data_IF_574608014137
#
_entry.id   IF_574608014137
#
_cell.length_a   1.000
_cell.length_b   1.000
_cell.length_c   1.000
_cell.angle_alpha   90.00
_cell.angle_beta   90.00
_cell.angle_gamma   90.00
#
_symmetry.space_group_name_H-M   'P 1'
#
loop_
_entity.id
_entity.type
_entity.pdbx_description
1 polymer ?
#
# COMPACT_ATOMS: atom_id res chain seq x y z
N UNK A 1 -5.53 -4.48 35.30
CA UNK A 1 -5.49 -5.02 34.40
C UNK A 1 -4.52 -6.10 34.29
N UNK A 2 -5.37 -7.48 34.46
CA UNK A 2 -4.73 -8.71 33.62
C UNK A 2 -4.35 -8.79 32.43
N UNK A 3 -3.14 -8.74 32.15
CA UNK A 3 -2.71 -9.25 30.64
C UNK A 3 -3.12 -10.58 30.33
N UNK A 4 -4.27 -10.51 29.42
CA UNK A 4 -4.48 -11.51 28.20
C UNK A 4 -3.21 -12.36 28.04
N UNK A 5 -2.76 -13.55 27.76
CA UNK A 5 -1.68 -14.00 27.41
C UNK A 5 -1.03 -13.38 26.02
N UNK A 6 0.14 -13.00 25.36
CA UNK A 6 0.46 -12.26 24.84
C UNK A 6 -0.62 -12.14 23.72
N UNK A 7 -1.15 -11.37 23.56
CA UNK A 7 -2.32 -10.55 22.68
C UNK A 7 -1.59 -10.43 20.96
N UNK A 8 -2.27 -11.44 20.61
CA UNK A 8 -2.06 -11.82 19.19
C UNK A 8 -2.74 -10.38 18.51
N UNK A 9 -2.52 -9.55 17.91
CA UNK A 9 -3.14 -8.15 17.79
C UNK A 9 -3.78 -8.23 16.29
N UNK A 10 -2.91 -8.50 15.59
CA UNK A 10 -3.09 -8.40 14.54
C UNK A 10 -3.89 -9.70 13.79
N UNK A 11 -4.03 -11.15 14.62
CA UNK A 11 -4.88 -11.97 14.41
C UNK A 11 -5.83 -12.27 14.20
N UNK A 12 -6.80 -12.39 12.94
CA UNK A 12 -8.41 -12.64 12.27
C UNK A 12 -8.44 -11.20 11.57
N UNK A 13 -7.64 -10.41 11.94
CA UNK A 13 -7.98 -8.88 10.84
C UNK A 13 -7.71 -9.08 9.70
N UNK A 14 -8.25 -8.08 8.93
CA UNK A 14 -7.99 -7.67 8.14
C UNK A 14 -7.32 -6.53 7.28
N UNK A 15 -6.58 -7.00 6.25
CA UNK A 15 -5.57 -5.96 5.61
C UNK A 15 -5.65 -5.55 4.20
N UNK A 16 -6.16 -4.38 3.31
CA UNK A 16 -5.71 -3.74 1.74
C UNK A 16 -4.31 -3.54 1.46
N UNK A 17 -3.67 -4.23 0.91
CA UNK A 17 -2.44 -3.85 0.45
C UNK A 17 -2.47 -2.89 -0.99
N UNK A 18 -2.60 -1.64 -0.89
CA UNK A 18 -2.75 -0.31 -1.87
C UNK A 18 -1.63 -0.14 -2.32
N UNK A 19 -1.40 0.26 -3.68
CA UNK A 19 0.19 0.90 -4.36
C UNK A 19 0.35 0.72 -5.50
N UNK A 20 0.58 1.49 -6.12
CA UNK A 20 1.27 1.12 -8.21
C UNK A 20 0.94 -0.32 -8.06
N UNK A 21 0.29 -0.24 -9.26
CA UNK A 21 0.10 -1.90 -10.25
C UNK A 21 0.45 -0.94 -11.69
N UNK A 22 -0.26 0.10 -12.30
CA UNK A 22 -0.16 1.18 -13.09
C UNK A 22 1.36 1.71 -13.32
N UNK A 23 2.05 1.79 -14.55
CA UNK A 23 3.19 2.98 -14.29
C UNK A 23 4.64 1.87 -13.54
N UNK A 24 4.58 0.74 -13.10
CA UNK A 24 5.77 0.32 -12.50
C UNK A 24 6.46 -0.51 -14.10
N UNK A 25 7.48 -0.77 -13.85
CA UNK A 25 8.33 -1.29 -14.44
C UNK A 25 8.06 -2.34 -15.26
N UNK A 26 7.41 -3.44 -14.57
CA UNK A 26 6.81 -4.83 -15.29
C UNK A 26 5.54 -5.31 -14.24
N UNK A 27 4.58 -4.79 -14.94
CA UNK A 27 2.90 -5.21 -14.19
C UNK A 27 3.55 -7.00 -13.63
N UNK A 28 3.93 -7.88 -14.58
CA UNK A 28 3.73 -9.32 -14.41
C UNK A 28 5.19 -9.66 -13.26
N UNK A 29 5.94 -8.19 -13.49
CA UNK A 29 7.37 -8.90 -12.00
C UNK A 29 6.26 -8.11 -10.66
N UNK A 30 5.99 -7.29 -10.94
CA UNK A 30 5.04 -6.42 -9.66
C UNK A 30 4.09 -7.83 -9.03
N UNK A 31 2.99 -8.05 -9.81
CA UNK A 31 2.48 -9.32 -9.10
C UNK A 31 2.99 -10.56 -8.88
N UNK A 32 3.77 -11.11 -9.30
CA UNK A 32 4.77 -11.87 -9.33
C UNK A 32 5.85 -12.23 -8.42
N UNK A 33 6.15 -11.22 -8.18
CA UNK A 33 7.54 -11.07 -7.31
C UNK A 33 7.83 -9.49 -6.67
N UNK A 34 7.00 -8.89 -6.57
CA UNK A 34 6.41 -7.23 -5.87
C UNK A 34 6.00 -7.14 -4.18
N UNK A 35 6.46 -6.46 -3.40
CA UNK A 35 6.60 -6.08 -1.81
C UNK A 35 5.04 -7.07 -1.94
N UNK A 36 4.00 -6.82 -2.25
CA UNK A 36 2.42 -7.23 -1.70
C UNK A 36 3.04 -8.69 -1.25
N UNK A 37 3.19 -9.66 -2.36
CA UNK A 37 3.40 -11.20 -1.84
C UNK A 37 4.39 -11.14 -0.73
N UNK A 38 5.36 -10.53 -0.16
CA UNK A 38 6.24 -10.86 0.78
C UNK A 38 5.75 -10.24 1.94
N UNK A 39 5.23 -9.10 2.00
CA UNK A 39 4.43 -8.44 2.90
C UNK A 39 2.92 -9.36 3.23
N UNK A 40 2.75 -9.48 2.28
CA UNK A 40 1.56 -10.79 2.17
C UNK A 40 1.69 -11.89 3.17
N UNK A 41 2.97 -12.78 2.61
CA UNK A 41 3.08 -13.83 3.23
C UNK A 41 3.55 -13.54 5.03
N UNK A 42 4.30 -12.42 4.99
CA UNK A 42 4.19 -12.09 6.75
C UNK A 42 3.04 -12.05 6.93
N UNK A 43 2.39 -11.56 6.78
CA UNK A 43 0.56 -10.86 7.30
C UNK A 43 -0.35 -12.19 7.26
N UNK A 44 -0.28 -13.47 6.35
CA UNK A 44 -0.60 -14.62 6.45
C UNK A 44 0.18 -15.38 7.70
N UNK A 45 1.43 -15.61 7.94
CA UNK A 45 2.04 -15.98 9.19
C UNK A 45 1.40 -15.83 10.34
N UNK A 46 0.64 -14.52 10.80
CA UNK A 46 0.33 -13.74 11.65
C UNK A 46 -1.01 -14.15 11.80
N UNK A 47 -1.67 -15.13 11.03
CA UNK A 47 -3.13 -14.96 10.72
C UNK A 47 -3.90 -13.80 10.09
N UNK A 48 -3.60 -12.90 9.38
CA UNK A 48 -4.21 -11.31 9.04
C UNK A 48 -4.46 -12.67 7.89
N UNK A 49 -5.88 -11.99 7.63
CA UNK A 49 -6.80 -12.22 6.08
C UNK A 49 -6.17 -11.06 5.07
N UNK A 50 -5.34 -10.87 4.00
CA UNK A 50 -4.60 -10.20 2.93
C UNK A 50 -5.74 -10.06 1.40
N UNK A 51 -6.05 -8.74 1.87
CA UNK A 51 -6.79 -8.00 0.48
C UNK A 51 -5.58 -7.82 -0.29
N UNK A 52 -5.50 -8.35 -1.78
CA UNK A 52 -4.18 -7.99 -2.58
C UNK A 52 -5.22 -7.47 -3.84
N UNK A 53 -4.98 -6.22 -4.64
CA UNK A 53 -5.67 -6.19 -6.02
C UNK A 53 -5.69 -7.36 -7.03
N UNK A 54 -3.99 -7.74 -6.68
CA UNK A 54 -3.82 -8.45 -8.17
C UNK A 54 -4.78 -9.68 -7.73
N UNK A 55 -5.14 -9.98 -6.50
CA UNK A 55 -5.92 -11.44 -6.33
C UNK A 55 -6.82 -11.36 -5.76
N UNK A 56 -7.93 -11.00 -5.98
CA UNK A 56 -9.20 -10.36 -5.71
C UNK A 56 -10.16 -11.82 -5.51
N UNK A 57 -11.00 -11.88 -4.15
CA UNK A 57 -11.62 -12.42 -3.68
C UNK A 57 -12.62 -12.37 -4.88
N UNK A 58 -13.48 -13.36 -5.07
CA UNK A 58 -14.58 -13.87 -5.49
C UNK A 58 -15.89 -13.43 -5.14
N UNK A 59 -16.40 -12.58 -5.81
CA UNK A 59 -18.04 -11.58 -4.87
C UNK A 59 -18.96 -12.94 -5.35
N UNK A 60 -19.80 -13.16 -4.30
CA UNK A 60 -20.45 -14.21 -3.85
C UNK A 60 -21.89 -13.71 -4.69
N UNK A 61 -22.46 -14.44 -5.41
CA UNK A 61 -23.82 -14.01 -6.40
C UNK A 61 -23.43 -13.16 -7.73
N UNK A 62 -22.03 -12.92 -7.54
CA UNK A 62 -21.88 -11.76 -9.03
C UNK A 62 -20.65 -12.90 -9.97
N UNK A 63 -20.56 -13.60 -11.20
CA UNK A 63 -20.00 -14.19 -11.81
C UNK A 63 -18.75 -12.92 -11.83
N UNK A 64 -17.23 -13.37 -12.54
CA UNK A 64 -16.15 -12.11 -12.74
C UNK A 64 -16.15 -11.05 -12.53
N UNK A 65 -17.11 -10.36 -11.47
CA UNK A 65 -17.25 -9.20 -11.15
C UNK A 65 -16.07 -8.67 -10.43
N UNK A 66 -15.38 -7.41 -11.19
CA UNK A 66 -14.40 -6.47 -10.80
C UNK A 66 -13.66 -7.44 -11.13
N UNK A 67 -12.54 -8.66 -11.94
CA UNK A 67 -11.81 -9.13 -12.53
C UNK A 67 -11.69 -7.95 -13.30
N UNK A 68 -9.98 -8.19 -13.25
CA UNK A 68 -8.97 -7.78 -14.10
C UNK A 68 -8.44 -8.55 -15.08
N UNK A 69 -8.87 -8.57 -16.43
CA UNK A 69 -8.13 -9.21 -17.56
C UNK A 69 -7.41 -7.79 -18.78
N UNK A 70 -6.71 -8.33 -19.90
CA UNK A 70 -6.07 -7.20 -20.48
C UNK A 70 -6.96 -6.36 -21.03
N UNK A 71 -7.88 -6.43 -21.70
CA UNK A 71 -9.29 -6.01 -22.09
C UNK A 71 -9.32 -4.49 -21.51
N UNK A 72 -8.88 -4.65 -19.89
CA UNK A 72 -9.26 -2.86 -19.73
C UNK A 72 -8.29 -2.01 -20.17
N UNK A 73 -7.33 -2.34 -20.28
CA UNK A 73 -6.09 -1.33 -21.16
C UNK A 73 -6.40 -1.08 -21.97
N UNK A 74 -7.11 -1.58 -23.32
CA UNK A 74 -7.56 -0.99 -24.23
C UNK A 74 -9.00 -0.90 -24.80
N UNK A 75 -9.80 -0.94 -23.13
CA UNK A 75 -11.12 -0.21 -23.61
C UNK A 75 -10.99 1.86 -23.61
N UNK A 76 -8.94 1.81 -22.96
CA UNK A 76 -8.70 3.34 -22.87
C UNK A 76 -8.84 3.82 -24.19
N UNK A 77 -8.21 3.33 -25.16
CA UNK A 77 -8.32 3.87 -26.32
C UNK A 77 -9.73 4.48 -27.12
N UNK A 78 -10.84 4.14 -26.85
CA UNK A 78 -12.23 3.93 -27.23
C UNK A 78 -12.17 5.54 -26.30
N UNK A 79 -12.13 6.10 -25.44
CA UNK A 79 -11.96 7.44 -25.03
C UNK A 79 -11.90 8.56 -25.49
N UNK A 80 -12.66 9.57 -25.93
CA UNK A 80 -13.26 10.99 -26.53
C UNK A 80 -13.38 11.96 -26.00
N UNK A 81 -13.31 13.20 -26.04
CA UNK A 81 -13.34 14.23 -25.79
C UNK A 81 -14.46 15.14 -26.30
N UNK A 82 -14.90 14.20 -27.72
CA UNK A 82 -15.94 14.62 -28.55
C UNK A 82 -17.46 15.18 -27.54
N UNK A 83 -17.71 16.26 -28.43
CA UNK A 83 -19.67 16.41 -27.86
C UNK A 83 -20.57 15.75 -28.62
N UNK A 84 -21.73 16.12 -27.99
CA UNK A 84 -22.73 15.03 -28.45
C UNK A 84 -22.84 13.47 -27.87
N UNK A 85 -24.25 13.11 -28.62
CA UNK A 85 -24.46 11.78 -28.12
C UNK A 85 -23.54 10.54 -28.29
N UNK A 86 -22.67 10.88 -29.20
CA UNK A 86 -21.76 9.65 -29.86
C UNK A 86 -20.50 9.57 -29.11
N UNK A 87 -20.13 10.82 -28.36
CA UNK A 87 -19.15 10.76 -27.31
C UNK A 87 -19.35 10.43 -26.15
N UNK A 88 -20.27 11.36 -25.67
CA UNK A 88 -21.05 11.21 -24.95
C UNK A 88 -21.15 9.48 -24.36
N UNK A 89 -21.89 8.59 -25.26
CA UNK A 89 -21.73 7.16 -25.24
C UNK A 89 -20.31 6.39 -24.98
N UNK A 90 -19.45 7.04 -25.90
CA UNK A 90 -18.22 6.77 -25.46
C UNK A 90 -17.88 6.74 -24.31
N UNK A 91 -17.65 8.14 -23.78
CA UNK A 91 -17.38 7.81 -22.35
C UNK A 91 -17.64 7.14 -21.34
N UNK A 92 -19.57 7.22 -21.23
CA UNK A 92 -20.64 6.23 -20.65
C UNK A 92 -19.79 4.63 -20.77
N UNK A 93 -19.55 4.15 -22.06
CA UNK A 93 -19.44 2.23 -21.78
C UNK A 93 -17.48 2.33 -21.54
N UNK A 94 -16.61 3.20 -21.57
CA UNK A 94 -15.07 3.29 -20.72
C UNK A 94 -15.91 3.45 -19.38
N UNK A 95 -16.38 4.41 -18.90
CA UNK A 95 -16.28 4.59 -17.54
C UNK A 95 -17.07 3.68 -16.40
N UNK A 96 -18.28 2.91 -17.43
CA UNK A 96 -19.11 1.84 -17.53
C UNK A 96 -18.20 0.74 -17.00
N UNK A 97 -17.70 -0.17 -17.99
CA UNK A 97 -16.66 -1.30 -17.88
C UNK A 97 -15.36 -0.95 -16.92
N UNK A 98 -14.81 0.16 -16.57
CA UNK A 98 -14.04 -0.16 -15.40
C UNK A 98 -14.74 -0.06 -13.65
N UNK A 99 -15.80 0.79 -14.03
CA UNK A 99 -16.26 0.02 -12.52
C UNK A 99 -16.40 -0.61 -11.95
N UNK A 100 -16.88 -1.94 -12.26
CA UNK A 100 -16.78 -3.17 -11.28
C UNK A 100 -15.39 -3.26 -10.71
N UNK A 101 -14.21 -2.71 -11.49
CA UNK A 101 -12.92 -3.35 -10.79
C UNK A 101 -12.67 -2.26 -9.40
N UNK A 102 -12.54 -0.95 -10.18
CA UNK A 102 -12.95 0.34 -9.04
C UNK A 102 -13.96 0.05 -7.96
N UNK A 103 -15.04 -0.69 -8.02
CA UNK A 103 -15.93 -0.72 -7.35
C UNK A 103 -15.51 -2.02 -5.69
N UNK A 104 -14.92 -3.16 -6.73
CA UNK A 104 -14.24 -4.27 -5.80
C UNK A 104 -13.31 -3.64 -4.69
N UNK A 105 -12.33 -2.55 -5.40
CA UNK A 105 -11.32 -2.38 -4.68
C UNK A 105 -11.89 -1.45 -3.32
N UNK A 106 -12.35 -0.52 -3.66
CA UNK A 106 -13.03 0.39 -2.73
C UNK A 106 -13.47 -0.54 -1.81
N UNK A 107 -14.64 -1.95 -2.30
CA UNK A 107 -15.01 -2.76 -1.10
C UNK A 107 -14.45 -3.60 -0.57
N UNK A 108 -13.10 -3.87 -0.89
CA UNK A 108 -11.65 -4.65 -0.03
C UNK A 108 -11.35 -3.47 1.25
N UNK A 109 -10.89 -2.40 0.55
CA UNK A 109 -10.83 -0.93 1.60
C UNK A 109 -11.84 -0.93 2.63
N UNK A 110 -12.88 -0.61 1.97
CA UNK A 110 -14.30 -0.54 3.52
C UNK A 110 -14.41 -2.05 4.06
N UNK A 111 -13.71 -3.35 3.93
CA UNK A 111 -13.95 -4.12 4.65
C UNK A 111 -12.76 -4.83 5.34
N UNK A 112 -11.52 -4.04 4.79
CA UNK A 112 -10.39 -4.07 5.53
C UNK A 112 -10.73 -3.39 7.20
N UNK A 113 -9.49 -4.08 8.11
CA UNK A 113 -9.95 -3.34 9.61
C UNK A 113 -8.28 -2.22 9.66
N UNK A 114 -7.35 -2.18 8.55
CA UNK A 114 -6.30 -1.18 7.97
C UNK A 114 -5.96 -1.46 6.91
N UNK A 115 -5.37 -0.30 6.14
CA UNK A 115 -4.26 -0.35 4.75
C UNK A 115 -3.14 0.12 4.58
N UNK A 116 -2.51 -0.83 4.15
CA UNK A 116 -1.30 -0.48 3.85
C UNK A 116 -0.65 -0.13 2.36
N UNK A 117 -0.14 1.20 2.10
CA UNK A 117 -0.28 2.01 1.15
C UNK A 117 1.12 2.30 0.73
N UNK A 118 1.62 1.36 -0.22
CA UNK A 118 3.02 1.80 -0.86
C UNK A 118 3.42 2.44 -1.84
N UNK A 119 3.26 3.34 -1.80
CA UNK A 119 3.73 5.09 -2.34
C UNK A 119 4.45 5.88 -3.03
N UNK A 120 5.72 5.06 -3.96
CA UNK A 120 6.88 5.56 -4.29
C UNK A 120 6.63 7.00 -4.68
N UNK A 121 7.02 8.07 -4.84
CA UNK A 121 6.97 9.20 -5.39
C UNK A 121 7.37 9.76 -6.84
N UNK A 122 7.55 8.74 -7.29
CA UNK A 122 8.47 8.80 -8.79
C UNK A 122 7.31 7.24 -9.81
N UNK A 123 6.45 6.95 -8.85
CA UNK A 123 5.23 6.19 -9.68
C UNK A 123 3.69 7.49 -9.27
N UNK A 124 3.60 7.46 -10.74
CA UNK A 124 2.30 8.07 -10.81
C UNK A 124 1.25 7.61 -10.50
N UNK A 125 -0.03 7.95 -9.31
CA UNK A 125 -1.06 6.62 -8.70
C UNK A 125 -2.46 7.38 -8.51
N UNK A 126 -3.34 7.37 -8.58
CA UNK A 126 -4.54 7.93 -8.85
C UNK A 126 -5.26 7.34 -7.34
N UNK A 127 -5.65 5.33 -8.04
CA UNK A 127 -5.72 4.56 -6.97
C UNK A 127 -5.48 4.46 -5.40
N UNK A 128 -4.39 5.01 -5.10
CA UNK A 128 -3.91 5.10 -3.68
C UNK A 128 -4.56 5.87 -3.20
N UNK A 129 -3.99 6.97 -3.84
CA UNK A 129 -4.42 8.28 -2.96
C UNK A 129 -6.03 8.00 -2.64
N UNK A 130 -7.01 7.76 -3.34
CA UNK A 130 -8.60 7.56 -3.02
C UNK A 130 -8.22 6.36 -2.29
N UNK A 131 -7.83 5.51 -2.64
CA UNK A 131 -8.33 3.94 -1.20
C UNK A 131 -7.45 4.70 0.27
N UNK A 132 -6.74 5.33 -0.07
CA UNK A 132 -6.15 6.10 2.06
C UNK A 132 -7.03 6.90 1.89
N UNK A 133 -7.56 7.83 0.91
CA UNK A 133 -8.97 9.24 1.20
C UNK A 133 -9.79 8.36 1.83
N UNK A 134 -10.67 6.79 1.20
CA UNK A 134 -11.77 6.43 1.75
C UNK A 134 -11.55 5.43 2.76
N UNK A 135 -10.40 4.69 3.62
CA UNK A 135 -9.97 4.16 4.60
C UNK A 135 -9.63 5.43 5.71
N UNK A 136 -9.04 6.45 5.65
CA UNK A 136 -9.43 7.69 6.74
C UNK A 136 -10.54 8.28 7.11
N UNK A 137 -11.50 8.76 5.87
CA UNK A 137 -12.99 8.84 6.05
C UNK A 137 -13.68 7.83 7.10
N UNK A 138 -13.14 6.62 7.10
CA UNK A 138 -13.42 5.66 7.99
C UNK A 138 -12.79 5.34 9.29
N UNK A 139 -11.65 6.18 9.85
CA UNK A 139 -11.09 6.47 10.76
C UNK A 139 -9.95 5.15 10.79
N UNK A 140 -9.79 4.09 9.43
CA UNK A 140 -9.09 3.26 9.61
C UNK A 140 -7.59 3.75 9.55
N UNK A 141 -6.82 2.90 10.58
CA UNK A 141 -5.07 3.14 10.32
C UNK A 141 -4.50 3.06 8.47
N UNK A 142 -3.95 3.63 8.55
CA UNK A 142 -3.20 3.71 7.38
C UNK A 142 -1.34 3.40 7.39
N UNK A 143 -0.83 2.61 7.01
CA UNK A 143 0.46 2.72 7.18
C UNK A 143 0.90 3.30 5.66
N UNK A 144 1.77 3.74 5.63
CA UNK A 144 2.44 4.34 4.54
C UNK A 144 3.44 4.41 4.00
N UNK A 145 3.90 3.52 3.42
CA UNK A 145 5.61 3.42 2.93
C UNK A 145 5.84 4.39 1.64
N UNK A 146 6.82 5.00 1.82
CA UNK A 146 7.56 5.72 0.99
C UNK A 146 8.75 6.15 1.09
N UNK A 147 9.46 5.15 0.28
CA UNK A 147 10.75 4.87 -0.10
C UNK A 147 11.62 6.12 -0.86
N UNK A 148 12.80 6.44 -0.24
CA UNK A 148 13.54 6.94 -0.97
C UNK A 148 13.75 6.69 -2.30
N UNK A 149 13.71 7.72 -3.11
CA UNK A 149 13.89 7.58 -4.57
C UNK A 149 15.19 7.93 -5.18
N UNK A 150 15.81 7.08 -6.28
CA UNK A 150 17.15 7.75 -7.25
C UNK A 150 16.96 7.43 -8.24
N UNK A 151 17.66 7.48 -9.47
CA UNK A 151 17.54 7.50 -10.50
C UNK A 151 19.39 7.31 -11.01
N UNK A 152 19.93 6.09 -10.59
CA UNK A 152 20.97 5.60 -10.77
C UNK A 152 21.50 5.44 -12.34
N UNK A 153 20.90 5.13 -13.07
CA UNK A 153 21.17 4.89 -14.85
C UNK A 153 21.16 6.05 -15.23
N UNK A 154 20.10 7.29 -14.91
CA UNK A 154 19.85 8.94 -15.07
C UNK A 154 21.94 9.37 -14.68
N UNK A 155 21.41 9.07 -13.73
CA UNK A 155 23.10 9.62 -13.29
C UNK A 155 24.30 9.36 -14.00
N UNK A 156 24.47 7.74 -14.10
CA UNK A 156 25.21 7.33 -15.45
C UNK A 156 25.12 7.94 -16.72
N UNK A 157 24.15 8.28 -17.25
CA UNK A 157 24.02 8.60 -18.71
C UNK A 157 24.38 10.09 -18.12
N UNK A 158 23.96 11.18 -17.39
CA UNK A 158 24.20 12.58 -17.52
C UNK A 158 26.02 12.24 -17.23
N UNK A 159 26.76 11.43 -16.93
CA UNK A 159 28.09 11.07 -16.40
C UNK A 159 29.01 11.23 -17.88
N UNK A 160 28.06 9.59 -18.63
CA UNK A 160 28.28 9.89 -20.09
C UNK A 160 28.42 11.10 -21.13
N UNK A 161 27.17 11.85 -21.54
CA UNK A 161 27.06 12.49 -22.20
C UNK A 161 27.75 13.85 -21.68
N UNK A 162 28.76 13.85 -20.50
CA UNK A 162 29.42 15.29 -20.51
C UNK A 162 30.09 16.09 -21.22
N UNK A 163 30.51 15.07 -22.48
CA UNK A 163 31.59 15.85 -23.57
C UNK A 163 30.42 15.87 -24.31
N UNK A 164 29.02 15.44 -25.08
CA UNK A 164 28.49 15.67 -25.68
C UNK A 164 27.49 16.69 -25.61
N UNK A 165 27.49 18.07 -26.07
CA UNK A 165 27.20 19.16 -25.79
C UNK A 165 25.44 19.31 -26.37
N UNK A 166 25.16 18.42 -27.47
CA UNK A 166 23.91 18.59 -28.01
C UNK A 166 23.11 17.58 -26.46
N UNK A 167 23.92 16.33 -26.68
CA UNK A 167 23.25 15.27 -25.85
C UNK A 167 23.17 15.42 -24.31
N UNK A 168 24.26 16.02 -23.81
CA UNK A 168 23.45 17.03 -22.44
C UNK A 168 22.19 18.04 -22.35
N UNK A 169 22.34 19.02 -23.57
CA UNK A 169 21.36 19.94 -23.75
C UNK A 169 19.50 19.15 -23.62
N UNK A 170 19.66 17.94 -24.54
CA UNK A 170 18.66 17.15 -24.35
C UNK A 170 18.47 16.32 -23.28
N UNK A 171 18.86 15.77 -22.55
CA UNK A 171 18.92 15.19 -21.28
C UNK A 171 18.36 16.39 -19.89
N UNK A 172 18.96 17.59 -20.08
CA UNK A 172 18.82 18.63 -19.27
C UNK A 172 17.14 19.01 -19.43
N UNK A 173 16.78 19.16 -21.14
CA UNK A 173 15.38 19.50 -21.04
C UNK A 173 14.35 18.06 -21.17
N UNK A 174 15.17 16.92 -21.65
CA UNK A 174 14.14 16.08 -20.79
C UNK A 174 13.62 15.76 -19.34
N UNK A 175 14.52 15.92 -18.30
CA UNK A 175 14.67 16.24 -16.98
C UNK A 175 13.49 17.27 -16.67
N UNK A 176 13.05 18.61 -17.10
CA UNK A 176 12.22 19.18 -17.09
C UNK A 176 11.13 19.09 -17.52
N UNK A 177 10.83 18.10 -18.68
CA UNK A 177 9.95 17.34 -19.45
C UNK A 177 9.27 16.63 -18.83
N UNK A 178 10.18 15.81 -18.17
CA UNK A 178 8.97 14.33 -17.29
C UNK A 178 8.95 14.56 -15.49
N UNK A 179 7.45 14.59 -15.41
CA UNK A 179 7.10 14.88 -14.46
C UNK A 179 7.60 14.14 -12.57
N UNK A 180 8.30 13.27 -12.74
CA UNK A 180 9.08 12.34 -11.71
C UNK A 180 10.52 12.86 -11.81
N UNK A 181 11.02 13.02 -10.62
CA UNK A 181 12.43 13.39 -9.81
C UNK A 181 12.49 12.96 -8.93
N UNK A 182 13.72 12.90 -8.41
CA UNK A 182 14.60 11.92 -7.73
C UNK A 182 14.28 12.41 -5.99
N UNK A 183 13.68 11.69 -4.94
CA UNK A 183 13.38 11.76 -3.65
C UNK A 183 14.14 11.31 -2.61
N UNK A 184 15.45 12.00 -2.35
CA UNK A 184 16.63 11.06 -1.56
C UNK A 184 16.06 11.34 0.02
N UNK A 185 15.54 12.01 0.31
CA UNK A 185 14.32 11.54 1.74
C UNK A 185 13.07 10.47 2.09
N UNK A 186 12.79 10.26 0.33
CA UNK A 186 11.55 9.61 0.58
C UNK A 186 10.45 10.50 1.16
N UNK A 187 10.30 12.01 1.48
CA UNK A 187 9.36 12.50 1.86
C UNK A 187 8.22 12.68 1.35
N UNK A 188 6.79 12.19 1.79
CA UNK A 188 5.63 11.91 0.40
C UNK A 188 5.12 13.80 0.53
N UNK A 189 4.02 13.49 -0.20
CA UNK A 189 3.29 15.19 -0.12
C UNK A 189 2.96 15.23 0.84
N UNK A 190 3.18 17.07 1.47
CA UNK A 190 2.26 17.66 2.02
C UNK A 190 0.93 16.84 3.02
N UNK A 191 0.20 16.49 1.90
CA UNK A 191 -1.35 16.16 1.62
C UNK A 191 -1.10 15.25 2.58
N UNK A 192 -0.72 14.17 2.66
CA UNK A 192 -0.62 12.78 3.27
C UNK A 192 -0.42 12.85 4.80
N UNK A 193 0.55 14.04 5.06
CA UNK A 193 0.95 14.37 6.40
C UNK A 193 0.17 14.38 7.64
N UNK A 194 -0.97 15.21 7.43
CA UNK A 194 -2.54 15.42 8.61
C UNK A 194 -3.14 14.29 7.86
N UNK A 195 -3.33 13.66 6.71
CA UNK A 195 -4.15 12.76 6.13
C UNK A 195 -3.80 10.96 7.25
N UNK A 196 -2.86 10.96 6.98
CA UNK A 196 -2.57 10.14 7.45
C UNK A 196 -1.76 9.92 9.15
N UNK A 197 -1.36 11.03 9.49
CA UNK A 197 -0.59 11.49 10.56
C UNK A 197 0.49 10.62 11.05
N UNK A 198 1.29 11.40 11.73
CA UNK A 198 2.94 11.64 11.49
C UNK A 198 3.59 10.25 12.33
N UNK A 199 2.92 9.62 13.26
CA UNK A 199 3.34 8.24 13.53
C UNK A 199 3.25 7.37 12.46
N UNK A 200 2.71 6.64 11.20
CA UNK A 200 2.63 5.93 10.43
C UNK A 200 3.17 5.82 8.55
N UNK A 201 4.05 6.94 9.17
CA UNK A 201 5.03 6.48 7.98
C UNK A 201 6.11 5.61 8.24
N UNK A 202 6.84 5.01 7.29
CA UNK A 202 8.04 4.31 6.90
C UNK A 202 8.78 4.50 5.90
N UNK A 203 10.14 4.11 5.46
CA UNK A 203 10.72 4.73 4.98
C UNK A 203 11.56 3.24 3.90
N UNK A 204 10.78 2.41 4.38
CA UNK A 204 11.06 0.93 3.60
C UNK A 204 10.05 -0.04 4.09
N UNK A 205 9.98 -1.51 3.73
CA UNK A 205 9.53 -2.62 4.11
C UNK A 205 10.60 -3.03 4.94
N UNK A 206 11.49 -3.12 5.17
CA UNK A 206 12.83 -3.85 6.33
C UNK A 206 12.87 -5.54 5.60
N UNK A 207 12.82 -5.98 4.56
CA UNK A 207 12.51 -7.13 4.50
C UNK A 207 14.16 -7.87 4.82
N UNK A 208 15.46 -7.25 4.74
CA UNK A 208 16.57 -8.19 5.35
C UNK A 208 16.35 -9.45 6.16
N UNK A 209 15.70 -9.01 7.40
CA UNK A 209 16.00 -9.74 8.39
C UNK A 209 14.52 -11.09 8.14
N UNK A 210 13.72 -11.13 7.13
CA UNK A 210 12.89 -11.28 7.03
C UNK A 210 13.06 -12.94 5.97
N UNK A 211 14.06 -12.69 4.68
CA UNK A 211 14.49 -12.97 3.65
C UNK A 211 14.75 -14.41 3.77
N UNK A 212 15.50 -14.97 4.76
CA UNK A 212 15.92 -16.58 5.36
C UNK A 212 14.70 -17.18 5.74
N UNK A 213 13.91 -16.10 6.50
CA UNK A 213 12.85 -17.07 7.34
C UNK A 213 12.16 -17.65 5.91
N UNK A 214 11.57 -16.69 4.83
CA UNK A 214 10.19 -16.67 3.92
C UNK A 214 10.62 -17.35 2.80
N UNK A 215 12.51 -17.73 2.42
CA UNK A 215 12.93 -18.03 1.55
C UNK A 215 12.52 -17.07 0.02
N UNK A 216 12.41 -15.64 0.54
CA UNK A 216 12.05 -14.69 -0.76
C UNK A 216 13.51 -15.12 -2.02
N UNK A 217 13.05 -14.75 -3.45
CA UNK A 217 14.29 -14.86 -3.97
C UNK A 217 14.65 -13.11 -3.73
N UNK A 218 16.11 -13.01 -3.94
CA UNK A 218 16.14 -11.36 -4.30
C UNK A 218 15.75 -10.83 -5.42
N UNK A 219 15.43 -9.29 -5.38
CA UNK A 219 14.27 -8.97 -6.11
C UNK A 219 15.71 -7.34 -5.90
N UNK A 220 15.19 -6.60 -7.37
CA UNK A 220 15.71 -4.69 -7.16
C UNK A 220 15.43 -3.94 -6.05
N UNK A 221 14.13 -4.70 -5.03
CA UNK A 221 13.58 -3.75 -3.94
C UNK A 221 14.76 -3.77 -3.10
N UNK A 222 15.19 -5.12 -3.01
CA UNK A 222 16.52 -5.26 -1.94
C UNK A 222 17.46 -4.87 -2.50
N UNK A 223 18.15 -4.45 -3.10
CA UNK A 223 19.36 -4.16 -3.47
C UNK A 223 19.06 -2.25 -3.07
N UNK A 224 17.92 -1.73 -3.61
CA UNK A 224 17.36 -0.10 -2.53
C UNK A 224 17.29 0.00 -1.65
N UNK A 225 17.05 -1.68 -1.09
CA UNK A 225 17.03 -1.09 0.78
C UNK A 225 17.91 -1.74 1.41
N UNK A 226 18.87 -2.72 0.54
CA UNK A 226 20.39 -2.91 1.15
C UNK A 226 21.38 -1.97 0.57
N UNK A 227 21.38 -0.56 0.00
CA UNK A 227 21.50 0.80 -0.14
C UNK A 227 21.60 2.02 0.61
N UNK A 228 20.87 1.58 1.33
CA UNK A 228 20.66 2.15 2.59
C UNK A 228 20.06 1.67 3.93
N UNK A 229 20.21 2.46 4.85
CA UNK A 229 19.59 2.31 6.30
C UNK A 229 18.64 2.63 6.53
N UNK A 230 17.38 1.92 5.76
CA UNK A 230 16.31 1.82 6.99
C UNK A 230 15.99 2.16 8.12
N UNK A 231 15.58 3.53 8.55
CA UNK A 231 15.39 4.07 9.53
C UNK A 231 13.86 4.07 10.28
N UNK A 232 13.05 3.55 9.42
CA UNK A 232 11.82 2.98 10.31
C UNK A 232 10.67 1.69 9.25
N UNK A 233 11.58 0.78 9.12
CA UNK A 233 10.89 -0.23 8.27
C UNK A 233 9.52 -0.63 9.28
N UNK A 234 8.50 -1.07 7.85
CA UNK A 234 7.37 -1.56 8.43
C UNK A 234 7.47 -3.34 8.79
N UNK A 235 7.96 -3.91 8.09
CA UNK A 235 7.42 -5.98 8.69
C UNK A 235 8.15 -5.78 10.27
N UNK A 236 9.21 -4.74 10.76
CA UNK A 236 9.16 -4.80 12.05
C UNK A 236 8.22 -4.24 12.75
N UNK A 237 7.99 -3.44 12.55
CA UNK A 237 6.41 -2.48 13.34
C UNK A 237 5.39 -3.47 13.39
N UNK A 238 4.58 -4.20 12.82
CA UNK A 238 3.75 -5.21 12.05
C UNK A 238 4.15 -5.97 13.70
N UNK A 239 5.28 -6.86 13.52
CA UNK A 239 5.73 -7.86 14.22
C UNK A 239 5.57 -7.49 15.86
N UNK A 240 5.54 -6.18 16.09
CA UNK A 240 5.78 -5.84 17.22
C UNK A 240 3.95 -5.30 17.17
N UNK A 241 3.38 -5.06 17.04
CA UNK A 241 2.00 -5.09 16.89
C UNK A 241 1.44 -6.57 16.93
N UNK A 242 1.36 -7.43 15.84
CA UNK A 242 0.95 -8.34 16.41
C UNK A 242 1.88 -9.23 17.59
N UNK A 243 2.66 -8.90 18.50
CA UNK A 243 3.52 -9.39 19.54
C UNK A 243 2.23 -8.48 21.00
N UNK A 244 1.66 -7.83 20.82
CA UNK A 244 1.03 -7.32 21.38
C UNK A 244 0.77 -5.55 21.74
N UNK A 245 2.17 -4.78 21.24
CA UNK A 245 2.14 -3.66 20.88
C UNK A 245 1.24 -2.86 20.55
N UNK A 246 0.32 -1.92 21.13
CA UNK A 246 -0.29 -1.16 20.35
C UNK A 246 0.27 0.16 19.75
N UNK A 247 0.34 0.69 19.14
CA UNK A 247 1.01 1.76 17.96
C UNK A 247 0.51 2.59 19.12
N UNK A 248 1.92 3.71 19.08
CA UNK A 248 1.38 5.23 19.73
C UNK A 248 1.44 6.21 18.96
N UNK A 249 0.87 7.63 19.18
CA UNK A 249 0.88 9.00 18.36
C UNK A 249 1.34 9.96 19.53
N UNK A 250 1.89 11.09 18.70
CA UNK A 250 2.60 11.95 19.46
C UNK A 250 1.76 12.88 19.66
N UNK A 251 0.98 12.78 21.24
CA UNK A 251 0.16 14.08 21.37
C UNK A 251 0.86 15.44 21.52
N UNK A 252 0.77 16.72 20.81
CA UNK A 252 1.24 18.00 21.00
C UNK A 252 0.82 18.63 21.74
N UNK A 253 -0.56 18.20 22.35
CA UNK A 253 -0.94 19.27 23.06
C UNK A 253 -0.19 18.75 24.68
N UNK A 254 0.17 17.08 25.35
CA UNK A 254 0.31 16.45 26.48
C UNK A 254 2.01 16.46 26.31
N UNK A 255 3.12 17.20 25.04
CA UNK A 255 3.86 16.56 24.39
C UNK A 255 4.75 15.25 25.24
N UNK A 256 3.62 14.43 24.76
CA UNK A 256 4.21 12.81 25.15
C UNK A 256 3.46 11.80 24.00
N UNK A 257 3.82 10.89 24.21
CA UNK A 257 3.71 9.75 23.24
C UNK A 257 2.23 9.28 23.99
N UNK A 258 1.36 8.92 23.41
CA UNK A 258 0.41 8.38 23.96
C UNK A 258 -0.49 7.24 23.42
N UNK A 259 -1.66 6.23 23.53
CA UNK A 259 -2.16 5.28 22.45
C UNK A 259 -2.79 6.01 21.39
N UNK A 260 -2.11 5.10 20.08
CA UNK A 260 -3.27 5.09 19.12
C UNK A 260 -4.67 4.78 19.07
N UNK A 261 -5.76 5.63 18.98
CA UNK A 261 -7.20 5.40 19.44
C UNK A 261 -7.48 4.86 17.90
N UNK A 262 -7.18 4.96 16.90
CA UNK A 262 -7.35 4.71 15.37
C UNK A 262 -7.15 3.24 15.17
N UNK A 263 -6.49 2.42 16.04
CA UNK A 263 -6.02 1.03 15.97
C UNK A 263 -7.31 0.37 16.90
N UNK A 264 -8.47 0.14 16.28
CA UNK A 264 -10.11 -0.25 17.08
C UNK A 264 -9.76 -1.42 16.37
N UNK A 265 -9.23 -2.72 16.71
CA UNK A 265 -9.34 -4.08 16.45
C UNK A 265 -10.12 -4.79 17.05
N UNK A 266 -11.00 -5.52 16.25
CA UNK A 266 -12.40 -6.59 17.16
C UNK A 266 -12.00 -7.81 17.39
N UNK A 267 -12.28 -8.09 18.57
CA UNK A 267 -12.04 -9.62 18.83
C UNK A 267 -13.37 -10.27 18.79
N UNK A 268 -13.80 -10.55 17.55
CA UNK A 268 -14.84 -11.25 17.59
C UNK A 268 -15.36 -12.65 17.72
N UNK A 269 -14.45 -12.95 18.53
CA UNK A 269 -14.95 -14.34 18.84
C UNK A 269 -15.81 -14.58 20.09
N UNK A 270 -16.77 -14.99 20.14
CA UNK A 270 -17.86 -14.88 20.95
C UNK A 270 -17.09 -15.39 22.87
N UNK A 271 -17.32 -14.24 23.19
CA UNK A 271 -17.04 -14.23 24.86
C UNK A 271 -17.35 -15.83 25.95
N UNK A 272 -16.05 -16.64 26.10
CA UNK A 272 -16.50 -17.87 26.11
C UNK A 272 -17.40 -17.79 27.42
N UNK A 273 -18.53 -17.84 27.51
CA UNK A 273 -19.25 -17.72 28.78
C UNK A 273 -18.85 -18.79 29.98
N UNK A 274 -18.43 -18.03 31.12
CA UNK A 274 -18.11 -18.41 32.25
C UNK A 274 -19.11 -19.51 32.51
N UNK A 275 -19.00 -20.90 32.71
CA UNK A 275 -20.36 -21.31 33.13
C UNK A 275 -20.82 -21.45 34.15
N UNK A 276 -22.04 -21.38 34.68
CA UNK A 276 -22.67 -20.44 35.74
C UNK A 276 -21.75 -21.87 36.63
N UNK A 277 -21.50 -20.77 38.05
CA UNK A 277 -20.69 -21.45 39.08
C UNK A 277 -22.03 -22.37 39.55
N UNK A 278 -21.93 -23.90 40.15
CA UNK A 278 -22.73 -24.61 40.66
C UNK A 278 -22.99 -24.19 41.67
N UNK A 279 -24.06 -23.50 42.24
CA UNK A 279 -24.51 -23.06 43.62
C UNK A 279 -24.11 -24.89 44.38
N UNK A 280 -23.59 -24.80 45.37
CA UNK A 280 -23.28 -26.15 46.27
C UNK A 280 -24.80 -26.06 47.28
N UNK A 281 -25.90 -26.54 46.95
CA UNK A 281 -26.57 -26.57 48.05
C UNK A 281 -25.71 -27.19 48.91
#
# INVERSE_FOLDING_TARGET
MKRRGSARLLADTRVYLSGPMDFVASRADEEKFGWRNRVGDLLRSMGVTVFDPWHKPEVRGFFEYGVENEQTTEARKEWTFAPGARGARARAEVAGGFWPQLHVDLRLVDTSDFVIAHCPTNIYSVGTPHEIVVARQQRKPVLFVSPPVGFPAYAALRKHLQRDRRGTALLEKLAGEVPIKENPTGAPSLWYMPLVGSESFFDGFGFAPYRARFRWPRIPMDDAEDARTIRKPLLPFLERIHRGELPRKWDHRRRRFVASDDWLLWDMRPARRSAPKTARG
#
